data_IF_937998574180
#
_entry.id   IF_937998574180
#
_cell.length_a   1.000
_cell.length_b   1.000
_cell.length_c   1.000
_cell.angle_alpha   90.00
_cell.angle_beta   90.00
_cell.angle_gamma   90.00
#
_symmetry.space_group_name_H-M   'P 1'
#
loop_
_entity.id
_entity.type
_entity.pdbx_description
1 polymer ?
#
# COMPACT_ATOMS: atom_id res chain seq x y z
N UNK A 1 5.40 7.41 19.59
CA UNK A 1 5.84 7.37 18.08
C UNK A 1 4.37 6.81 17.03
N UNK A 2 4.18 7.30 16.20
CA UNK A 2 3.53 6.81 15.26
C UNK A 2 4.19 5.72 14.31
N UNK A 3 4.37 4.50 14.31
CA UNK A 3 5.10 3.41 13.30
C UNK A 3 4.43 3.84 12.34
N UNK A 4 5.78 3.77 11.07
CA UNK A 4 5.45 2.99 9.64
C UNK A 4 6.20 2.27 9.16
N UNK A 5 6.10 1.29 8.63
CA UNK A 5 4.39 1.28 8.02
C UNK A 5 3.56 0.95 9.65
N UNK A 6 2.35 0.79 10.27
CA UNK A 6 1.68 0.58 11.26
C UNK A 6 1.50 -0.63 11.67
N UNK A 7 2.33 -1.65 12.45
CA UNK A 7 2.39 -2.38 13.05
C UNK A 7 1.72 -3.98 12.64
N UNK A 8 0.51 -3.86 11.93
CA UNK A 8 -0.87 -4.53 11.40
C UNK A 8 -1.18 -4.06 9.89
N UNK A 9 -0.04 -3.22 8.91
CA UNK A 9 -0.15 -2.18 7.97
C UNK A 9 -0.82 -4.16 6.72
N UNK A 10 0.47 -4.87 6.68
CA UNK A 10 0.19 -5.77 5.80
C UNK A 10 -0.98 -6.59 5.80
N UNK A 11 -1.45 -6.91 7.33
CA UNK A 11 -2.67 -7.24 7.28
C UNK A 11 -3.55 -6.49 6.68
N UNK A 12 -4.25 -4.79 7.76
CA UNK A 12 -5.31 -4.52 7.19
C UNK A 12 -5.06 -3.97 5.65
N UNK A 13 -3.95 -3.73 5.23
CA UNK A 13 -3.90 -2.99 3.85
C UNK A 13 -4.57 -4.56 2.76
N UNK A 14 -4.64 -5.41 3.05
CA UNK A 14 -4.47 -6.69 2.38
C UNK A 14 -6.30 -6.89 2.16
N UNK A 15 -6.53 -6.90 3.76
CA UNK A 15 -8.00 -6.91 4.03
C UNK A 15 -8.63 -5.56 3.07
N UNK A 16 -8.52 -4.67 3.19
CA UNK A 16 -9.34 -3.29 2.44
C UNK A 16 -8.94 -3.52 0.74
N UNK A 17 -7.95 -4.15 0.28
CA UNK A 17 -7.62 -4.67 -1.38
C UNK A 17 -8.15 -5.72 -1.32
N UNK A 18 -8.71 -6.91 -0.59
CA UNK A 18 -9.70 -7.78 -0.80
C UNK A 18 -10.91 -7.50 -0.42
N UNK A 19 -11.16 -6.43 0.10
CA UNK A 19 -12.50 -6.47 -0.12
C UNK A 19 -13.68 -6.47 -1.18
N UNK A 20 -15.04 -6.85 -0.99
CA UNK A 20 -15.60 -6.77 -2.19
C UNK A 20 -16.11 -5.87 -3.35
N UNK A 21 -15.87 -4.72 -2.36
CA UNK A 21 -16.43 -3.08 -2.94
C UNK A 21 -14.74 -2.64 -3.49
N UNK A 22 -13.79 -3.15 -3.70
CA UNK A 22 -12.87 -2.46 -4.10
C UNK A 22 -12.12 -3.26 -5.27
N UNK A 23 -12.61 -2.31 -6.11
CA UNK A 23 -12.03 -2.93 -7.62
C UNK A 23 -10.64 -2.70 -8.22
N UNK A 24 -10.17 -1.45 -7.85
CA UNK A 24 -9.60 -0.21 -7.87
C UNK A 24 -8.37 -0.25 -7.37
N UNK A 25 -7.30 0.58 -7.16
CA UNK A 25 -6.04 1.26 -6.12
C UNK A 25 -6.80 2.58 -6.11
N UNK A 26 -7.35 2.99 -6.82
CA UNK A 26 -8.04 4.55 -6.57
C UNK A 26 -8.77 4.75 -5.68
N UNK A 27 -9.61 4.24 -5.37
CA UNK A 27 -10.83 3.49 -4.34
C UNK A 27 -10.00 3.38 -2.52
N UNK A 28 -8.49 2.94 -2.60
CA UNK A 28 -8.12 2.83 -1.59
C UNK A 28 -6.91 4.01 -1.08
N UNK A 29 -7.57 4.90 -0.03
CA UNK A 29 -6.41 5.76 0.33
C UNK A 29 -6.44 5.76 2.21
N UNK A 30 -4.80 5.61 2.32
CA UNK A 30 -4.35 5.38 3.49
C UNK A 30 -3.92 7.00 3.82
N UNK A 31 -4.27 7.45 5.06
CA UNK A 31 -3.91 8.54 5.25
C UNK A 31 -3.06 8.97 6.66
N UNK A 32 -1.70 8.96 6.65
CA UNK A 32 -0.63 9.39 7.39
C UNK A 32 -0.68 10.49 8.34
N UNK A 33 -0.35 10.87 9.18
CA UNK A 33 -0.18 11.97 10.17
C UNK A 33 1.11 12.12 9.63
N UNK A 34 1.46 13.37 8.60
CA UNK A 34 2.36 13.99 8.38
C UNK A 34 2.90 14.90 9.32
N UNK A 35 2.57 15.45 10.52
CA UNK A 35 2.69 16.39 11.10
C UNK A 35 4.28 16.21 12.16
N UNK A 36 3.92 14.72 12.30
CA UNK A 36 5.63 13.65 12.87
C UNK A 36 6.62 13.25 12.14
N UNK A 37 6.21 14.17 11.03
CA UNK A 37 7.77 13.61 9.75
C UNK A 37 7.70 12.27 9.71
N UNK A 38 7.23 11.39 9.50
CA UNK A 38 7.16 10.13 9.51
C UNK A 38 8.75 9.15 8.81
N UNK A 39 9.82 9.77 9.58
CA UNK A 39 10.61 8.92 9.46
C UNK A 39 10.12 7.06 9.54
N UNK A 40 10.83 6.29 8.65
CA UNK A 40 10.30 4.93 9.02
C UNK A 40 10.88 4.35 10.30
N UNK A 41 10.86 3.22 10.85
CA UNK A 41 11.26 2.88 11.80
C UNK A 41 12.46 2.73 11.67
N UNK A 42 13.40 2.52 10.28
CA UNK A 42 14.67 1.96 9.84
C UNK A 42 15.31 3.27 9.95
N UNK A 43 15.09 5.08 10.54
CA UNK A 43 15.68 5.93 9.94
C UNK A 43 15.23 6.58 8.95
N UNK A 44 14.63 5.68 7.64
CA UNK A 44 14.61 6.35 6.19
C UNK A 44 13.25 7.03 5.87
N UNK A 45 13.40 7.54 4.65
CA UNK A 45 12.16 8.47 4.34
C UNK A 45 10.60 7.42 4.08
N UNK A 46 9.43 8.36 4.86
CA UNK A 46 8.52 7.56 4.83
C UNK A 46 8.06 6.69 3.21
N UNK A 47 8.38 7.21 2.09
CA UNK A 47 8.15 6.51 0.35
C UNK A 47 9.32 5.36 0.89
N UNK A 48 10.26 5.74 0.96
CA UNK A 48 11.14 4.35 1.10
C UNK A 48 10.54 3.15 2.00
N UNK A 49 10.21 3.52 3.53
CA UNK A 49 9.86 2.08 4.42
C UNK A 49 8.64 2.10 3.58
N UNK A 50 7.89 2.34 3.62
CA UNK A 50 6.81 2.35 2.93
C UNK A 50 6.41 1.50 1.58
N UNK A 51 7.51 1.34 0.56
CA UNK A 51 7.94 0.98 -0.60
C UNK A 51 8.55 -0.29 -0.29
N UNK A 52 9.15 -0.26 1.09
CA UNK A 52 9.64 -2.06 1.33
C UNK A 52 8.73 -2.45 2.03
N UNK A 53 7.60 -2.05 2.62
CA UNK A 53 6.26 -3.15 2.90
C UNK A 53 5.45 -3.10 2.10
N UNK A 54 5.26 -2.60 0.76
CA UNK A 54 4.64 -2.86 -0.33
C UNK A 54 5.37 -4.81 -0.72
N UNK A 55 6.65 -4.00 -0.81
CA UNK A 55 7.34 -5.17 -1.06
C UNK A 55 7.32 -6.59 -0.61
N UNK A 56 7.01 -6.69 0.63
CA UNK A 56 6.74 -7.27 1.52
C UNK A 56 5.12 -8.20 1.85
N UNK A 57 4.40 -7.65 0.90
CA UNK A 57 2.73 -7.85 1.14
C UNK A 57 2.92 -9.36 0.46
N UNK A 58 1.46 -9.88 1.14
CA UNK A 58 1.46 -11.12 1.01
C UNK A 58 0.11 -11.02 -0.37
N UNK A 59 0.38 -10.66 -1.48
CA UNK A 59 -0.26 -10.02 -2.42
C UNK A 59 -0.22 -11.43 -3.26
N UNK A 60 -1.44 -12.28 -3.67
CA UNK A 60 -1.73 -13.41 -4.60
C UNK A 60 -1.98 -12.74 -6.10
N UNK A 61 -1.96 -13.83 -7.42
CA UNK A 61 -2.37 -13.11 -8.45
C UNK A 61 -3.85 -12.96 -9.00
N UNK A 62 -4.59 -13.44 -7.93
CA UNK A 62 -6.01 -13.44 -7.95
C UNK A 62 -6.09 -11.92 -7.91
N UNK A 63 -5.37 -11.81 -6.73
CA UNK A 63 -6.02 -10.08 -6.29
C UNK A 63 -5.44 -8.77 -7.24
N UNK A 64 -4.03 -9.40 -7.56
CA UNK A 64 -3.66 -8.50 -8.76
C UNK A 64 -4.89 -8.21 -10.13
N UNK A 65 -5.49 -9.57 -10.50
CA UNK A 65 -5.83 -9.10 -11.44
C UNK A 65 -7.23 -8.76 -10.91
N UNK A 66 -8.06 -8.81 -10.23
CA UNK A 66 -8.89 -8.28 -9.20
C UNK A 66 -9.08 -6.75 -9.88
N UNK A 67 -7.52 -6.41 -8.99
CA UNK A 67 -7.17 -4.92 -8.44
C UNK A 67 -7.20 -3.92 -9.88
N UNK A 68 -6.54 -4.56 -11.02
CA UNK A 68 -5.99 -4.31 -12.26
C UNK A 68 -6.83 -4.37 -12.86
N UNK A 69 -8.32 -5.04 -12.99
CA UNK A 69 -9.08 -5.35 -13.88
C UNK A 69 -8.66 -6.36 -15.67
N UNK A 70 -7.08 -7.13 -14.90
CA UNK A 70 -6.48 -7.63 -15.98
C UNK A 70 -6.15 -9.22 -16.00
N UNK A 71 -6.54 -9.80 -16.87
CA UNK A 71 -6.33 -11.16 -16.28
C UNK A 71 -4.97 -11.96 -16.26
N UNK A 72 -3.99 -11.26 -16.85
CA UNK A 72 -2.54 -11.30 -17.15
C UNK A 72 -1.68 -10.44 -15.96
N UNK A 73 -2.43 -10.03 -15.14
CA UNK A 73 -2.15 -9.53 -13.83
C UNK A 73 -1.09 -10.32 -13.18
N UNK A 74 -0.12 -10.33 -12.06
CA UNK A 74 0.74 -10.90 -11.42
C UNK A 74 0.64 -9.95 -10.35
N UNK A 75 0.98 -10.67 -9.12
CA UNK A 75 1.55 -9.85 -7.86
C UNK A 75 2.48 -9.23 -7.84
N UNK A 76 3.42 -8.93 -9.25
CA UNK A 76 4.82 -8.19 -8.97
C UNK A 76 3.99 -7.00 -9.86
N UNK A 77 3.26 -7.15 -11.11
CA UNK A 77 2.21 -6.12 -11.57
C UNK A 77 1.41 -5.01 -11.05
N UNK A 78 0.97 -5.93 -9.63
CA UNK A 78 0.03 -4.91 -8.70
C UNK A 78 1.38 -4.17 -7.63
N UNK A 79 2.42 -5.20 -7.23
CA UNK A 79 3.23 -4.07 -6.91
C UNK A 79 4.01 -3.63 -7.34
N UNK A 80 4.40 -2.68 -8.57
CA UNK A 80 4.61 -1.66 -9.20
C UNK A 80 3.60 -0.77 -9.31
N UNK A 81 2.52 -1.54 -9.47
CA UNK A 81 1.23 -0.18 -9.18
C UNK A 81 1.33 0.13 -8.82
N UNK A 82 1.30 -0.53 -7.24
CA UNK A 82 1.41 0.50 -5.80
C UNK A 82 2.26 1.69 -5.32
N UNK A 83 3.36 0.90 -5.94
CA UNK A 83 4.42 1.89 -6.14
C UNK A 83 4.26 3.19 -7.28
N UNK A 84 3.82 2.98 -8.28
CA UNK A 84 3.57 3.90 -9.20
C UNK A 84 2.60 5.16 -8.37
N UNK A 85 1.33 4.58 -8.07
CA UNK A 85 0.22 5.39 -7.63
C UNK A 85 0.63 5.32 -6.11
N UNK A 86 1.69 5.88 -5.35
CA UNK A 86 2.30 5.72 -4.01
C UNK A 86 1.49 6.85 -3.40
N UNK A 87 2.05 8.17 -4.20
CA UNK A 87 1.03 9.13 -3.97
C UNK A 87 -0.55 9.35 -3.76
N UNK A 88 -0.83 8.74 -4.58
CA UNK A 88 -2.34 8.77 -4.67
C UNK A 88 -3.26 7.35 -3.22
N UNK A 89 -2.79 6.38 -3.37
CA UNK A 89 -2.74 5.27 -2.22
C UNK A 89 -2.29 6.15 -0.76
N UNK A 90 -1.41 6.55 -0.42
CA UNK A 90 -0.63 6.69 0.65
C UNK A 90 -0.53 8.41 0.66
N UNK A 91 -1.17 9.20 1.58
CA UNK A 91 -1.30 10.46 1.66
C UNK A 91 -0.96 10.99 3.26
N UNK A 92 0.07 11.39 2.52
CA UNK A 92 0.50 12.55 4.06
C UNK A 92 -0.23 13.64 4.55
N UNK A 93 -1.51 13.44 5.50
CA UNK A 93 -2.18 14.66 5.80
C UNK A 93 -1.55 15.44 7.08
N UNK A 94 -1.39 16.78 6.64
CA UNK A 94 -0.49 17.71 7.94
C UNK A 94 -2.28 17.96 9.06
#
# INVERSE_FOLDING_TARGET
MIDVPPGKFAEQFIKDLSRRDVNSLDQIKWIFNGAKKPIGKDGKAFKETMEKAIDNLPITDDLAKKILDNPDATKAILKNELKSKFNNIFKLSN
#
